data_IF_185500082530
#
_entry.id   IF_185500082530
#
_cell.length_a   1.000
_cell.length_b   1.000
_cell.length_c   1.000
_cell.angle_alpha   90.00
_cell.angle_beta   90.00
_cell.angle_gamma   90.00
#
_symmetry.space_group_name_H-M   'P 1'
#
loop_
_entity.id
_entity.type
_entity.pdbx_description
1 polymer ?
#
# COMPACT_ATOMS: atom_id res chain seq x y z
N UNK A 1 4.48 -0.91 5.14
CA UNK A 1 4.66 -0.43 3.76
C UNK A 1 5.78 1.06 3.73
N UNK A 2 5.52 1.66 4.34
CA UNK A 2 6.76 2.79 3.62
C UNK A 2 7.89 2.41 3.45
N UNK A 3 8.57 1.77 4.84
CA UNK A 3 9.87 1.14 4.41
C UNK A 3 10.11 0.47 3.31
N UNK A 4 8.97 -0.62 2.50
CA UNK A 4 9.18 -0.72 2.00
C UNK A 4 9.63 -0.57 0.28
N UNK A 5 8.61 0.91 0.38
CA UNK A 5 8.78 2.10 -0.84
C UNK A 5 9.73 2.08 -0.59
N UNK A 6 10.46 2.99 0.62
CA UNK A 6 11.70 3.50 0.23
C UNK A 6 12.59 2.80 -0.35
N UNK A 7 12.68 1.15 0.43
CA UNK A 7 13.89 0.47 0.03
C UNK A 7 13.71 0.36 -1.17
N UNK A 8 12.41 0.02 -2.51
CA UNK A 8 12.44 0.26 -3.14
C UNK A 8 12.99 1.41 -3.96
N UNK A 9 12.83 2.42 -3.85
CA UNK A 9 13.54 3.46 -4.05
C UNK A 9 14.98 3.77 -3.95
N UNK A 10 15.53 3.23 -2.90
CA UNK A 10 16.58 2.99 -2.80
C UNK A 10 17.74 2.61 -3.78
N UNK A 11 17.10 0.98 -3.87
CA UNK A 11 17.16 0.26 -5.26
C UNK A 11 17.25 0.67 -6.52
N UNK A 12 16.79 1.76 -6.45
CA UNK A 12 16.90 2.58 -8.36
C UNK A 12 17.44 4.24 -7.85
N UNK A 13 18.39 4.86 -6.81
CA UNK A 13 19.36 4.97 -6.94
C UNK A 13 19.44 6.34 -6.12
N UNK A 14 18.12 5.75 -5.91
CA UNK A 14 17.24 7.29 -4.12
C UNK A 14 18.36 7.99 -3.40
N UNK A 15 18.61 8.72 -2.77
CA UNK A 15 19.18 8.87 -1.60
C UNK A 15 18.33 8.39 -0.38
N UNK A 16 18.69 7.84 0.84
CA UNK A 16 17.81 7.64 1.42
C UNK A 16 16.90 8.11 2.17
N UNK A 17 16.90 9.28 2.71
CA UNK A 17 16.30 10.54 2.96
C UNK A 17 15.42 10.90 2.32
N UNK A 18 15.61 10.73 0.80
CA UNK A 18 15.18 11.20 -0.10
C UNK A 18 13.97 9.94 -0.31
N UNK A 19 14.02 9.07 -0.44
CA UNK A 19 13.23 7.56 -0.56
C UNK A 19 12.67 7.62 0.40
N UNK A 20 12.80 7.78 1.58
CA UNK A 20 11.91 7.76 2.80
C UNK A 20 11.15 9.15 2.77
N UNK A 21 11.66 10.19 2.38
CA UNK A 21 10.51 11.50 2.21
C UNK A 21 8.89 11.08 1.40
N UNK A 22 9.93 11.00 0.55
CA UNK A 22 8.84 10.15 -0.88
C UNK A 22 7.66 9.02 -0.67
N UNK A 23 8.09 8.02 -0.10
CA UNK A 23 7.51 6.81 0.23
C UNK A 23 6.36 7.15 1.30
N UNK A 24 7.24 8.02 2.36
CA UNK A 24 5.94 8.89 3.60
C UNK A 24 4.76 10.01 2.85
N UNK A 25 5.28 10.56 2.15
CA UNK A 25 4.58 11.28 1.59
C UNK A 25 3.79 11.00 -0.13
N UNK A 26 4.12 9.75 -0.34
CA UNK A 26 2.91 9.09 -1.32
C UNK A 26 1.79 8.09 -0.40
N UNK A 27 2.24 7.66 0.45
CA UNK A 27 1.19 7.23 1.47
C UNK A 27 -0.03 8.13 2.07
N UNK A 28 0.83 8.87 2.38
CA UNK A 28 0.10 9.87 2.97
C UNK A 28 -1.13 10.67 2.46
N UNK A 29 -0.53 10.61 1.31
CA UNK A 29 -0.74 11.73 -0.23
C UNK A 29 -2.06 11.00 -0.28
N UNK A 30 -2.10 9.61 -0.92
CA UNK A 30 -3.07 8.82 -1.17
C UNK A 30 -4.48 8.36 0.07
N UNK A 31 -3.67 8.29 0.92
CA UNK A 31 -4.91 8.00 2.05
C UNK A 31 -5.55 9.20 2.39
N UNK A 32 -5.39 10.65 2.21
CA UNK A 32 -5.94 11.70 2.34
C UNK A 32 -6.73 11.91 1.00
N UNK A 33 -6.27 11.50 0.17
CA UNK A 33 -6.91 11.55 -1.18
C UNK A 33 -8.26 10.49 -0.91
N UNK A 34 -8.25 9.76 -0.95
CA UNK A 34 -9.13 8.62 -0.53
C UNK A 34 -10.18 9.25 0.17
N UNK A 35 -9.91 9.75 1.78
CA UNK A 35 -10.50 10.03 2.66
C UNK A 35 -11.87 11.49 2.08
N UNK A 36 -10.60 11.83 1.47
CA UNK A 36 -11.75 13.34 0.94
C UNK A 36 -12.33 13.18 -0.05
N UNK A 37 -12.18 12.52 -1.03
CA UNK A 37 -12.56 12.07 -2.70
C UNK A 37 -14.08 11.87 -2.31
N UNK A 38 -14.82 12.12 -3.01
CA UNK A 38 -15.71 11.29 -3.46
C UNK A 38 -16.33 10.34 -3.92
N UNK A 39 -15.38 9.90 -4.75
CA UNK A 39 -14.77 9.08 -5.64
C UNK A 39 -14.42 7.79 -5.06
N UNK A 40 -14.97 6.60 -5.44
CA UNK A 40 -14.20 5.52 -4.85
C UNK A 40 -12.82 5.00 -5.44
N UNK A 41 -12.54 4.36 -4.13
CA UNK A 41 -11.36 3.70 -4.17
C UNK A 41 -10.17 3.37 -5.56
N UNK A 42 -11.42 2.35 -6.47
CA UNK A 42 -10.88 2.13 -7.60
C UNK A 42 -11.18 3.39 -8.78
N UNK A 43 -12.03 4.50 -8.68
CA UNK A 43 -11.69 5.32 -10.05
C UNK A 43 -10.70 6.27 -9.60
N UNK A 44 -10.38 6.33 -8.31
CA UNK A 44 -8.85 7.12 -8.24
C UNK A 44 -7.92 6.36 -8.50
N UNK A 45 -7.92 5.09 -8.37
CA UNK A 45 -6.92 4.08 -9.01
C UNK A 45 -7.05 4.46 -10.58
N UNK A 46 -8.04 4.14 -11.39
CA UNK A 46 -8.20 4.12 -12.69
C UNK A 46 -7.70 5.94 -13.07
N UNK A 47 -7.91 7.16 -12.38
CA UNK A 47 -7.33 8.38 -12.58
C UNK A 47 -5.68 8.53 -12.81
N UNK A 48 -5.23 7.76 -12.59
CA UNK A 48 -3.33 7.74 -12.37
C UNK A 48 -2.68 6.53 -12.94
N UNK A 49 -3.73 5.60 -13.87
CA UNK A 49 -3.25 4.83 -14.55
C UNK A 49 -3.68 4.73 -16.03
N UNK A 50 -2.39 4.40 -16.39
CA UNK A 50 -2.57 4.76 -18.10
C UNK A 50 -2.12 3.39 -18.64
N UNK A 51 -3.11 2.60 -19.84
CA UNK A 51 -2.51 1.54 -20.45
C UNK A 51 -1.19 1.64 -20.86
N UNK A 52 -0.25 0.24 -20.41
CA UNK A 52 1.26 0.32 -20.94
C UNK A 52 2.23 1.67 -20.12
N UNK A 53 1.95 2.13 -18.91
CA UNK A 53 2.28 3.40 -18.29
C UNK A 53 2.96 2.38 -17.41
N UNK A 54 4.05 3.75 -16.61
CA UNK A 54 4.54 3.03 -15.60
C UNK A 54 4.07 2.77 -14.21
N UNK A 55 2.95 3.14 -13.99
CA UNK A 55 1.67 2.69 -13.10
C UNK A 55 1.30 1.20 -13.04
N UNK A 56 1.19 0.86 -14.42
CA UNK A 56 0.33 -0.32 -14.58
C UNK A 56 1.68 -1.30 -14.65
N UNK A 57 2.57 -1.19 -14.69
CA UNK A 57 3.55 -1.92 -15.31
C UNK A 57 3.99 -1.87 -13.17
N UNK A 58 4.34 -0.94 -12.40
CA UNK A 58 4.46 -1.32 -10.89
C UNK A 58 2.98 -2.07 -10.59
N UNK A 59 1.48 -1.96 -10.64
CA UNK A 59 0.70 -2.40 -10.21
C UNK A 59 0.81 -4.81 -10.52
N UNK A 60 1.06 -4.62 -11.96
CA UNK A 60 1.01 -5.64 -12.29
C UNK A 60 2.04 -6.72 -11.62
N UNK A 61 2.99 -5.91 -11.69
CA UNK A 61 4.17 -6.28 -10.30
C UNK A 61 3.77 -7.30 -8.94
N UNK A 62 2.82 -6.02 -8.58
CA UNK A 62 2.05 -6.02 -7.00
C UNK A 62 1.14 -7.15 -7.03
N UNK A 63 0.30 -7.15 -8.31
CA UNK A 63 -0.50 -8.70 -8.44
C UNK A 63 0.26 -9.90 -8.81
N UNK A 64 1.17 -10.12 -9.63
CA UNK A 64 1.90 -11.01 -9.16
C UNK A 64 2.50 -11.68 -7.75
N UNK A 65 2.87 -10.27 -7.05
CA UNK A 65 3.23 -10.77 -5.62
C UNK A 65 2.00 -11.51 -4.94
N UNK A 66 0.81 -10.97 -5.30
CA UNK A 66 -0.49 -11.19 -4.38
C UNK A 66 -0.02 -10.04 -3.36
N UNK A 67 -0.03 -9.07 -3.66
CA UNK A 67 -0.26 -7.82 -2.38
C UNK A 67 -1.27 -7.88 -1.99
N UNK A 68 -2.46 -7.66 -2.37
CA UNK A 68 -3.60 -7.19 -1.96
C UNK A 68 -3.84 -8.55 -1.20
N UNK A 69 -3.71 -9.57 -1.63
CA UNK A 69 -4.43 -10.73 -0.40
C UNK A 69 -3.00 -11.01 0.83
N UNK A 70 -2.53 -10.60 0.65
CA UNK A 70 -1.24 -10.56 1.61
C UNK A 70 -1.80 -9.39 2.33
N UNK A 71 -2.35 -8.09 2.51
CA UNK A 71 -3.05 -7.23 3.16
C UNK A 71 -4.27 -7.77 3.34
N UNK A 72 -4.96 -8.49 2.67
CA UNK A 72 -6.58 -8.97 3.65
C UNK A 72 -6.32 -10.09 4.32
N UNK A 73 -4.86 -11.36 4.28
CA UNK A 73 -4.69 -12.32 4.89
C UNK A 73 -4.07 -11.42 6.37
N UNK A 74 -3.58 -10.57 6.61
CA UNK A 74 -2.71 -10.01 7.66
C UNK A 74 -3.86 -9.59 8.71
N UNK A 75 -4.77 -8.86 8.03
CA UNK A 75 -6.16 -8.23 8.58
C UNK A 75 -6.82 -9.46 9.34
N UNK A 76 -7.27 -10.05 8.54
CA UNK A 76 -7.78 -11.36 8.92
C UNK A 76 -6.95 -12.31 10.51
N UNK A 77 -5.71 -12.59 10.04
CA UNK A 77 -4.89 -13.11 11.34
C UNK A 77 -5.26 -12.35 12.81
N UNK A 78 -4.76 -11.07 12.35
CA UNK A 78 -4.83 -9.79 13.38
C UNK A 78 -5.71 -9.82 14.17
N UNK A 79 -7.34 -10.14 13.44
CA UNK A 79 -8.56 -9.93 13.75
C UNK A 79 -8.88 -11.52 14.73
N UNK A 80 -8.49 -12.94 14.27
CA UNK A 80 -8.50 -13.81 14.32
C UNK A 80 -7.41 -13.93 15.94
N UNK A 81 -6.61 -13.59 16.06
CA UNK A 81 -5.62 -13.45 17.24
C UNK A 81 -6.04 -12.37 18.32
N UNK A 82 -6.93 -11.55 17.82
CA UNK A 82 -7.52 -10.22 19.04
C UNK A 82 -8.62 -10.85 19.84
N UNK A 83 -9.17 -11.73 18.91
CA UNK A 83 -10.99 -12.57 19.05
C UNK A 83 -10.06 -14.30 20.29
N UNK A 84 -8.91 -14.75 20.28
CA UNK A 84 -8.30 -15.73 20.82
C UNK A 84 -8.40 -15.01 22.21
N UNK A 85 -7.18 -13.86 22.43
CA UNK A 85 -6.94 -13.14 23.52
C UNK A 85 -7.75 -12.69 24.26
N UNK A 86 -9.12 -12.15 23.70
CA UNK A 86 -10.13 -11.96 25.02
C UNK A 86 -10.76 -12.64 25.26
N UNK A 87 -10.80 -14.05 24.95
CA UNK A 87 -11.49 -15.80 25.29
C UNK A 87 -10.10 -15.90 26.58
N UNK A 88 -9.17 -15.77 26.22
CA UNK A 88 -7.85 -15.63 27.34
C UNK A 88 -8.17 -14.53 28.58
N UNK A 89 -8.78 -14.16 28.36
CA UNK A 89 -8.95 -12.57 29.53
C UNK A 89 -10.49 -12.64 30.36
N UNK A 90 -10.87 -13.45 29.96
CA UNK A 90 -12.10 -13.91 30.55
C UNK A 90 -11.98 -15.27 31.29
#
# INVERSE_FOLDING_TARGET
>A
MIEALAEGGKKMGLAPDTALTLATQTVLGAAQLASESKLSTQELRKMVVTPGGTTAAGLAALEKLKTAEGLIAAVQAATKRGQEMAKENL
#
